data_IF_255234066110
#
_entry.id   IF_255234066110
#
_cell.length_a   1.000
_cell.length_b   1.000
_cell.length_c   1.000
_cell.angle_alpha   90.00
_cell.angle_beta   90.00
_cell.angle_gamma   90.00
#
_symmetry.space_group_name_H-M   'P 1'
#
loop_
_entity.id
_entity.type
_entity.pdbx_description
1 polymer ?
#
# COMPACT_ATOMS: atom_id res chain seq x y z
N UNK A 1 4.89 6.15 26.77
CA UNK A 1 4.43 6.57 25.19
C UNK A 1 4.69 5.24 24.70
N UNK A 2 4.04 4.62 24.16
CA UNK A 2 4.23 3.46 23.64
C UNK A 2 4.34 3.49 21.88
N UNK A 3 5.29 2.09 21.49
CA UNK A 3 5.90 2.47 20.15
C UNK A 3 5.45 1.03 20.00
N UNK A 4 5.19 0.94 18.33
CA UNK A 4 4.79 -0.08 17.46
C UNK A 4 5.55 0.55 16.27
N UNK A 5 5.73 -1.26 15.78
CA UNK A 5 6.21 -1.15 14.23
C UNK A 5 5.66 -2.29 13.71
N UNK A 6 5.17 -1.60 12.43
CA UNK A 6 4.53 -2.01 11.69
C UNK A 6 4.68 -3.52 10.75
N UNK A 7 4.31 -4.64 10.93
CA UNK A 7 4.55 -5.54 10.26
C UNK A 7 4.01 -5.93 8.71
N UNK A 8 4.64 -5.95 7.67
CA UNK A 8 3.84 -6.70 6.26
C UNK A 8 3.78 -8.51 6.43
N UNK A 9 3.16 -8.90 5.28
CA UNK A 9 2.81 -10.21 5.02
C UNK A 9 3.78 -11.24 5.47
N UNK A 10 5.27 -10.66 5.12
CA UNK A 10 6.37 -11.91 5.54
C UNK A 10 7.19 -10.99 6.76
N UNK A 11 6.65 -10.69 7.63
CA UNK A 11 7.27 -9.77 8.84
C UNK A 11 8.23 -8.73 8.42
N UNK A 12 8.53 -8.27 7.75
CA UNK A 12 9.12 -7.01 7.54
C UNK A 12 8.87 -5.69 8.27
N UNK A 13 9.45 -4.92 9.18
CA UNK A 13 8.97 -3.87 9.56
C UNK A 13 9.12 -2.33 8.40
N UNK A 14 8.03 -2.41 8.07
CA UNK A 14 7.66 -1.22 6.90
C UNK A 14 7.40 0.26 7.53
N UNK A 15 6.99 0.27 8.10
CA UNK A 15 6.74 1.16 9.54
C UNK A 15 6.90 1.37 10.65
N UNK A 16 6.39 2.73 11.82
CA UNK A 16 6.64 2.66 13.28
C UNK A 16 5.43 3.97 13.36
N UNK A 17 5.15 3.84 14.46
CA UNK A 17 4.05 4.71 14.89
C UNK A 17 4.20 4.92 16.59
N UNK A 18 3.66 5.83 17.26
CA UNK A 18 3.61 5.75 19.01
C UNK A 18 2.54 5.90 18.81
N UNK A 19 1.91 6.09 20.12
CA UNK A 19 0.32 6.27 21.08
C UNK A 19 0.33 5.59 22.18
N UNK A 20 -0.26 6.78 22.60
CA UNK A 20 -0.30 6.82 24.30
C UNK A 20 -1.21 5.89 25.28
N UNK A 21 -2.27 4.95 23.93
CA UNK A 21 -2.97 3.68 23.84
C UNK A 21 -2.33 2.90 23.89
N UNK A 22 -3.31 1.43 24.21
CA UNK A 22 -2.81 0.39 23.78
C UNK A 22 -3.47 0.24 22.36
N UNK A 23 -2.33 -0.29 21.44
CA UNK A 23 -3.48 -1.25 20.16
C UNK A 23 -3.15 -2.34 19.92
N UNK A 24 -4.36 -3.41 20.00
CA UNK A 24 -4.53 -4.57 19.67
C UNK A 24 -4.63 -4.82 18.49
N UNK A 25 -3.57 -4.78 17.85
CA UNK A 25 -3.81 -5.35 16.21
C UNK A 25 -2.36 -6.19 15.84
N UNK A 26 -2.32 -7.89 14.96
CA UNK A 26 -1.36 -8.75 14.84
C UNK A 26 -0.77 -8.38 14.04
N UNK A 27 -0.73 -7.05 13.29
CA UNK A 27 0.35 -6.24 12.13
C UNK A 27 1.16 -5.78 12.86
N UNK A 28 0.78 -5.08 14.06
CA UNK A 28 2.13 -4.10 14.98
C UNK A 28 2.60 -5.17 16.04
N UNK A 29 3.62 -5.10 16.44
CA UNK A 29 4.56 -4.95 17.43
C UNK A 29 5.12 -3.71 18.11
N UNK A 30 4.89 -4.16 19.65
CA UNK A 30 5.40 -3.50 20.17
C UNK A 30 6.70 -3.77 20.71
N UNK A 31 7.46 -2.03 20.46
CA UNK A 31 8.87 -2.01 20.97
C UNK A 31 9.46 -1.66 21.96
N UNK A 32 8.19 -0.82 22.92
CA UNK A 32 8.31 -0.19 23.74
C UNK A 32 9.54 -0.18 24.47
N UNK A 33 9.89 -1.35 25.00
CA UNK A 33 11.01 -1.76 26.22
C UNK A 33 12.45 -1.46 25.05
N UNK A 34 12.31 -1.50 24.37
CA UNK A 34 14.01 -1.82 23.15
C UNK A 34 13.90 -0.27 22.97
N UNK A 35 12.76 0.50 23.06
CA UNK A 35 13.17 2.46 22.80
C UNK A 35 13.29 2.69 24.29
N UNK A 36 12.92 2.27 25.15
CA UNK A 36 13.25 2.67 26.39
C UNK A 36 14.43 2.33 26.63
N UNK A 37 15.30 1.50 26.47
CA UNK A 37 16.52 0.86 26.53
C UNK A 37 17.72 1.60 25.35
N UNK A 38 17.42 2.58 25.40
CA UNK A 38 17.77 3.42 24.14
C UNK A 38 17.87 3.17 22.63
N UNK A 39 17.20 1.61 21.96
CA UNK A 39 17.33 1.73 20.70
C UNK A 39 15.97 2.74 20.14
N UNK A 40 16.83 3.11 18.61
CA UNK A 40 15.60 4.13 17.90
C UNK A 40 14.68 3.73 17.45
N UNK A 41 13.25 3.94 17.14
CA UNK A 41 12.14 2.91 16.65
C UNK A 41 12.35 3.07 15.20
N UNK A 42 13.30 4.38 14.93
CA UNK A 42 13.96 4.17 13.09
C UNK A 42 14.89 2.50 12.98
N UNK A 43 14.95 1.64 13.98
CA UNK A 43 16.34 0.64 13.65
C UNK A 43 15.67 -0.37 13.34
N UNK A 44 14.50 -0.15 13.53
CA UNK A 44 13.53 -1.36 12.95
C UNK A 44 13.29 -1.62 11.74
N UNK A 45 13.02 0.07 11.29
CA UNK A 45 12.55 -0.14 9.90
C UNK A 45 13.68 -0.93 8.72
N UNK A 46 12.77 -1.76 7.81
CA UNK A 46 13.32 -3.07 7.16
C UNK A 46 13.91 -4.13 7.90
N UNK A 47 14.01 -4.45 9.02
CA UNK A 47 14.51 -5.31 9.67
C UNK A 47 13.27 -6.38 9.64
N UNK A 48 13.55 -7.85 10.18
CA UNK A 48 12.41 -9.00 10.06
C UNK A 48 12.23 -9.31 11.31
N UNK A 49 11.19 -9.30 11.50
CA UNK A 49 10.58 -10.13 13.28
C UNK A 49 10.26 -11.69 12.44
N UNK A 50 10.90 -12.08 13.29
CA UNK A 50 10.54 -13.77 12.97
C UNK A 50 10.83 -14.47 14.24
N UNK A 51 9.64 -15.02 14.67
CA UNK A 51 9.51 -16.11 16.06
C UNK A 51 10.35 -15.39 17.09
N UNK A 52 9.86 -14.08 17.28
CA UNK A 52 10.04 -12.99 18.79
C UNK A 52 11.33 -12.57 18.68
N UNK A 53 11.78 -12.62 17.11
CA UNK A 53 13.28 -12.45 17.30
C UNK A 53 13.72 -11.17 15.54
N UNK A 54 14.49 -10.03 16.06
CA UNK A 54 14.46 -9.00 14.58
C UNK A 54 15.94 -9.49 14.13
N UNK A 55 15.82 -9.46 12.63
CA UNK A 55 17.05 -9.68 11.81
C UNK A 55 18.09 -8.62 12.22
N UNK A 56 19.30 -9.40 12.01
CA UNK A 56 20.19 -8.25 12.21
C UNK A 56 20.42 -7.64 11.19
N UNK A 57 20.38 -7.98 10.04
CA UNK A 57 20.09 -7.70 8.69
C UNK A 57 19.02 -6.63 8.24
N UNK A 58 19.21 -5.46 8.14
CA UNK A 58 18.14 -4.49 6.98
C UNK A 58 17.92 -4.81 5.44
N UNK A 59 16.71 -5.57 5.41
CA UNK A 59 16.35 -5.65 3.96
C UNK A 59 15.40 -4.48 3.43
N UNK A 60 16.38 -3.41 2.81
CA UNK A 60 15.96 -2.48 2.02
C UNK A 60 15.15 -2.61 0.73
N UNK A 61 14.00 -2.75 0.86
CA UNK A 61 13.19 -2.84 -0.43
C UNK A 61 14.28 -2.86 -1.77
N UNK A 62 13.99 -3.18 -3.03
CA UNK A 62 14.76 -2.92 -4.33
C UNK A 62 14.24 -1.49 -4.95
N UNK A 63 14.87 -0.52 -5.01
CA UNK A 63 14.39 0.80 -5.76
C UNK A 63 12.95 0.42 -6.47
N UNK A 64 11.92 0.77 -6.30
CA UNK A 64 10.99 1.01 -7.34
C UNK A 64 11.44 0.49 -8.63
N UNK A 65 11.31 0.21 -9.48
CA UNK A 65 11.09 -0.61 -10.85
C UNK A 65 11.22 1.15 -11.79
N UNK A 66 12.06 1.48 -12.23
CA UNK A 66 12.69 2.90 -12.87
C UNK A 66 10.52 2.96 -13.49
N UNK A 67 10.26 3.72 -13.15
CA UNK A 67 8.93 4.59 -14.43
C UNK A 67 8.97 4.34 -15.89
N UNK A 68 8.15 3.76 -16.31
CA UNK A 68 7.92 3.50 -17.31
C UNK A 68 8.44 4.81 -18.12
N UNK A 69 8.73 4.81 -19.49
CA UNK A 69 9.31 6.03 -20.21
C UNK A 69 8.07 6.92 -20.41
N UNK A 70 7.72 8.47 -19.89
CA UNK A 70 6.58 8.82 -19.82
C UNK A 70 6.28 9.08 -21.06
N UNK A 71 6.84 8.81 -22.50
CA UNK A 71 5.98 8.50 -23.38
C UNK A 71 4.93 7.30 -23.68
N UNK A 72 6.02 6.29 -23.39
CA UNK A 72 4.90 5.00 -23.04
C UNK A 72 3.66 5.06 -22.47
N UNK A 73 3.88 5.87 -21.12
CA UNK A 73 2.71 6.25 -20.48
C UNK A 73 1.71 7.31 -20.70
N UNK A 74 2.44 8.17 -21.63
CA UNK A 74 1.13 8.75 -22.27
C UNK A 74 0.25 8.01 -23.59
N UNK A 75 1.49 7.11 -24.00
CA UNK A 75 0.60 6.25 -25.07
C UNK A 75 -0.56 5.68 -24.35
N UNK A 76 0.05 4.47 -23.07
CA UNK A 76 -0.92 3.83 -22.63
C UNK A 76 -2.44 4.65 -21.82
N UNK A 77 -2.14 5.69 -21.36
CA UNK A 77 -3.04 6.36 -21.02
C UNK A 77 -4.09 6.88 -21.98
N UNK A 78 -3.87 7.49 -22.92
CA UNK A 78 -4.31 7.98 -24.31
C UNK A 78 -5.55 6.66 -25.07
N UNK A 79 -4.77 5.46 -25.00
CA UNK A 79 -5.39 4.00 -25.42
C UNK A 79 -6.32 3.92 -24.52
N UNK A 80 -5.74 3.91 -22.94
CA UNK A 80 -7.62 3.69 -21.90
C UNK A 80 -8.31 4.85 -22.20
N UNK A 81 -7.87 6.67 -22.11
CA UNK A 81 -9.08 6.59 -22.32
C UNK A 81 -9.90 6.51 -23.48
N UNK A 82 -9.37 6.56 -24.59
CA UNK A 82 -9.97 6.38 -26.17
C UNK A 82 -10.88 4.66 -25.79
N UNK A 83 -10.29 3.89 -25.13
CA UNK A 83 -11.44 2.47 -24.34
C UNK A 83 -12.59 2.91 -23.76
N UNK A 84 -12.12 3.57 -23.00
CA UNK A 84 -13.44 4.29 -21.77
C UNK A 84 -14.16 5.38 -22.15
N UNK A 85 -13.71 6.30 -23.44
CA UNK A 85 -14.99 7.02 -24.14
C UNK A 85 -15.74 5.84 -24.92
N UNK A 86 -15.53 5.04 -25.94
CA UNK A 86 -16.15 4.52 -26.23
C UNK A 86 -17.14 3.30 -25.53
N UNK A 87 -16.62 2.84 -24.35
CA UNK A 87 -17.49 2.16 -23.20
C UNK A 87 -18.48 3.10 -22.87
N UNK A 88 -18.54 4.45 -22.47
CA UNK A 88 -19.33 5.53 -22.06
C UNK A 88 -20.23 5.65 -23.30
N UNK A 89 -20.29 5.67 -24.22
CA UNK A 89 -20.83 6.05 -25.72
C UNK A 89 -21.86 4.50 -25.64
N UNK A 90 -21.31 3.82 -25.72
CA UNK A 90 -22.06 2.25 -26.17
C UNK A 90 -22.90 1.95 -24.90
N UNK A 91 -22.66 2.60 -23.25
CA UNK A 91 -23.17 2.72 -22.36
C UNK A 91 -24.47 3.74 -22.64
N UNK A 92 -24.47 4.41 -22.91
CA UNK A 92 -25.13 6.04 -23.30
C UNK A 92 -26.27 5.14 -23.89
N UNK A 93 -26.16 4.49 -25.57
CA UNK A 93 -26.42 3.92 -26.32
C UNK A 93 -27.79 2.95 -25.84
N UNK A 94 -27.35 1.74 -25.12
CA UNK A 94 -27.97 1.13 -24.81
C UNK A 94 -28.94 1.67 -23.58
N UNK A 95 -28.44 2.69 -22.73
CA UNK A 95 -29.68 3.09 -22.11
C UNK A 95 -30.49 3.67 -23.02
N UNK A 96 -30.40 4.74 -23.91
CA UNK A 96 -31.29 5.08 -24.60
C UNK A 96 -32.55 3.91 -25.13
N UNK A 97 -31.53 2.81 -25.71
CA UNK A 97 -32.52 1.74 -26.08
C UNK A 97 -33.67 1.67 -25.22
N UNK A 98 -32.99 0.60 -23.96
CA UNK A 98 -34.10 0.59 -23.13
C UNK A 98 -35.01 1.35 -23.10
N UNK A 99 -34.77 2.56 -22.26
CA UNK A 99 -35.59 3.99 -22.74
C UNK A 99 -36.97 4.02 -23.65
N UNK A 100 -36.41 4.06 -24.66
CA UNK A 100 -37.34 3.91 -25.59
C UNK A 100 -38.00 2.91 -25.72
N UNK A 101 -37.44 1.21 -25.38
CA UNK A 101 -38.44 0.25 -25.55
C UNK A 101 -39.02 -0.26 -24.16
N UNK A 102 -38.82 0.68 -22.89
CA UNK A 102 -39.81 0.62 -21.84
C UNK A 102 -41.10 1.18 -22.00
N UNK A 103 -40.88 2.43 -22.52
CA UNK A 103 -41.60 3.65 -22.75
C UNK A 103 -42.08 4.32 -23.81
N UNK A 104 -42.18 3.55 -25.06
CA UNK A 104 -42.80 3.53 -26.26
C UNK A 104 -44.04 2.89 -26.43
#
# INVERSE_FOLDING_TARGET
>A
MRHYVTLNQVGLCIGYQSSSEEILDDSLVDVSEMVEDGTSIDDFLWRKYTEGIWSEEKFKPDPPAPAPDPEQRIIALETENELLRERVAQTQDDVLFIFETIFA
#
